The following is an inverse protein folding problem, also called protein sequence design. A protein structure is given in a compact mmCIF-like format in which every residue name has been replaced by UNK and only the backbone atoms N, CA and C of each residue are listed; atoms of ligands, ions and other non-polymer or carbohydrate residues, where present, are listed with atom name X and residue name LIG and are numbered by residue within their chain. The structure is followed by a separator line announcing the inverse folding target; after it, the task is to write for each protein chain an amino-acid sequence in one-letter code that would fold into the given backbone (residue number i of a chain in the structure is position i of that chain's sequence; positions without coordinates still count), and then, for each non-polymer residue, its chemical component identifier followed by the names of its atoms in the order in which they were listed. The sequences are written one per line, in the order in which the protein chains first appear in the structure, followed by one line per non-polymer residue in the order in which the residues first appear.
data_IF_133204538571
#
_entry.id   IF_133204538571
#
_cell.length_a   1.000
_cell.length_b   1.000
_cell.length_c   1.000
_cell.angle_alpha   90.00
_cell.angle_beta   90.00
_cell.angle_gamma   90.00
#
_symmetry.space_group_name_H-M   'P 1'
#
loop_
_entity.id
_entity.type
_entity.pdbx_description
1 polymer ?
#
# COMPACT_ATOMS: atom_id res chain seq x y z
N UNK A 1 -30.36 -3.52 -30.42
CA UNK A 1 -30.31 -3.30 -28.89
C UNK A 1 -28.71 -3.08 -28.96
N UNK A 2 -28.44 -1.99 -28.48
CA UNK A 2 -26.87 -1.76 -28.16
C UNK A 2 -26.30 -2.44 -27.31
N UNK A 3 -24.63 -3.03 -27.49
CA UNK A 3 -24.23 -3.54 -26.37
C UNK A 3 -24.02 -2.95 -25.50
N UNK A 4 -23.70 -3.45 -24.08
CA UNK A 4 -23.52 -3.15 -22.81
C UNK A 4 -22.52 -1.71 -22.70
N UNK A 5 -21.83 -2.63 -23.51
CA UNK A 5 -20.19 -1.60 -23.41
C UNK A 5 -20.65 -0.83 -24.30
N UNK A 6 -21.66 -0.35 -25.34
CA UNK A 6 -21.71 0.78 -26.84
C UNK A 6 -21.90 2.26 -25.72
N UNK A 7 -21.92 2.41 -24.68
CA UNK A 7 -22.93 3.65 -23.72
C UNK A 7 -21.40 4.27 -23.36
N UNK A 8 -21.41 5.46 -23.87
CA UNK A 8 -19.73 6.24 -23.51
C UNK A 8 -20.07 6.29 -22.26
N UNK A 9 -21.03 6.09 -21.13
CA UNK A 9 -20.81 6.20 -19.43
C UNK A 9 -20.71 4.73 -18.70
N UNK A 10 -20.91 3.93 -19.63
CA UNK A 10 -20.30 2.67 -18.81
C UNK A 10 -18.97 2.64 -19.11
N UNK A 11 -18.18 2.71 -20.35
CA UNK A 11 -16.98 2.65 -20.58
C UNK A 11 -16.18 3.84 -19.51
N UNK A 12 -16.56 4.87 -18.99
CA UNK A 12 -15.94 5.76 -18.32
C UNK A 12 -15.76 5.41 -16.89
N UNK A 13 -16.89 4.38 -16.24
CA UNK A 13 -17.30 3.65 -14.83
C UNK A 13 -16.04 2.97 -15.38
N UNK A 14 -16.15 1.95 -15.81
CA UNK A 14 -14.98 0.92 -16.28
C UNK A 14 -13.44 1.67 -16.46
N UNK A 15 -13.09 2.48 -16.55
CA UNK A 15 -12.03 3.52 -17.11
C UNK A 15 -11.78 4.21 -16.00
N UNK A 16 -12.44 4.22 -15.06
CA UNK A 16 -12.57 4.81 -13.44
C UNK A 16 -11.67 3.74 -12.27
N UNK A 17 -12.43 2.27 -12.33
CA UNK A 17 -12.11 1.17 -11.93
C UNK A 17 -10.72 0.83 -12.31
N UNK A 18 -10.63 0.53 -13.23
CA UNK A 18 -9.50 0.29 -14.12
C UNK A 18 -7.86 0.77 -13.38
N UNK A 19 -8.37 2.58 -13.59
CA UNK A 19 -7.36 3.64 -13.39
C UNK A 19 -6.98 3.41 -11.76
N UNK A 20 -8.02 3.10 -10.73
CA UNK A 20 -7.66 3.21 -9.38
C UNK A 20 -7.05 1.77 -8.91
N UNK A 21 -7.16 0.47 -9.57
CA UNK A 21 -6.88 -0.36 -9.36
C UNK A 21 -4.91 -0.42 -9.91
N UNK A 22 -4.87 0.09 -11.06
CA UNK A 22 -3.42 0.37 -12.04
C UNK A 22 -2.93 1.69 -10.53
N UNK A 23 -3.94 2.04 -9.84
CA UNK A 23 -3.07 3.65 -9.34
C UNK A 23 -2.06 2.34 -7.94
N UNK A 24 -3.41 2.07 -7.31
CA UNK A 24 -2.76 0.80 -6.29
C UNK A 24 -1.24 0.01 -6.52
N UNK A 25 -1.70 -0.60 -7.69
CA UNK A 25 -0.46 -1.46 -8.23
C UNK A 25 0.85 -0.23 -8.10
N UNK A 26 0.55 0.32 -8.82
CA UNK A 26 2.08 1.28 -9.26
C UNK A 26 2.36 2.04 -7.98
N UNK A 27 1.12 2.34 -6.74
CA UNK A 27 1.96 2.79 -5.19
C UNK A 27 2.53 1.28 -4.73
N UNK A 28 1.92 -0.01 -5.05
CA UNK A 28 2.62 -0.92 -4.45
C UNK A 28 3.88 -1.18 -5.10
N UNK A 29 4.35 -0.83 -5.83
CA UNK A 29 5.78 -0.72 -7.16
C UNK A 29 6.38 -0.07 -6.09
N UNK A 30 5.71 1.35 -6.45
CA UNK A 30 6.55 2.64 -5.70
C UNK A 30 7.40 2.08 -4.47
N UNK A 31 5.98 1.79 -3.20
CA UNK A 31 7.06 1.20 -1.98
C UNK A 31 7.91 0.12 -1.85
N UNK A 32 7.20 -0.72 -2.76
CA UNK A 32 8.76 -1.79 -3.02
C UNK A 32 9.93 -1.53 -3.26
N UNK A 33 10.09 -0.48 -3.93
CA UNK A 33 11.49 0.17 -4.95
C UNK A 33 11.83 0.88 -3.67
N UNK A 34 10.95 1.90 -3.22
CA UNK A 34 11.64 2.34 -1.65
C UNK A 34 12.23 1.41 -0.66
N UNK A 35 11.47 0.63 -0.62
CA UNK A 35 12.05 -0.94 0.80
C UNK A 35 13.32 -1.34 0.02
N UNK A 36 13.61 -1.70 -1.16
CA UNK A 36 14.63 -2.13 -1.36
C UNK A 36 15.85 -0.92 -1.57
N UNK A 37 15.73 -0.01 -2.38
CA UNK A 37 16.75 0.88 -2.37
C UNK A 37 16.93 1.90 -1.37
N UNK A 38 16.14 1.91 -0.02
CA UNK A 38 16.75 2.40 0.85
C UNK A 38 17.23 1.42 2.27
N UNK A 39 17.07 -0.25 1.66
CA UNK A 39 17.84 -1.06 2.38
C UNK A 39 19.34 -0.87 2.21
N UNK A 40 19.35 -0.82 0.78
CA UNK A 40 20.58 -0.91 -0.52
C UNK A 40 21.56 0.09 0.42
N UNK A 41 21.04 1.68 0.10
CA UNK A 41 21.33 2.84 0.38
C UNK A 41 22.21 2.34 2.31
N UNK A 42 21.07 2.26 2.82
CA UNK A 42 21.75 2.28 4.41
C UNK A 42 22.69 1.08 4.56
N UNK A 43 23.11 -0.26 3.72
CA UNK A 43 23.70 -1.05 3.59
C UNK A 43 25.14 -0.63 2.59
N UNK A 44 25.13 0.29 1.50
CA UNK A 44 25.90 0.51 0.90
C UNK A 44 27.13 1.97 1.74
N UNK A 45 26.21 2.71 3.04
CA UNK A 45 26.99 3.52 3.76
C UNK A 45 28.08 2.79 4.80
N UNK A 46 27.16 1.22 5.02
CA UNK A 46 27.85 1.00 6.05
C UNK A 46 29.82 0.11 5.73
N UNK A 47 29.16 -0.38 4.29
CA UNK A 47 30.29 -0.73 3.42
C UNK A 47 31.40 0.52 3.28
N UNK A 48 31.05 1.11 3.26
CA UNK A 48 32.07 2.16 2.53
C UNK A 48 32.78 2.69 3.85
N UNK A 49 32.13 2.63 5.19
CA UNK A 49 33.37 3.77 6.54
C UNK A 49 34.01 1.94 7.26
N UNK A 50 33.40 1.04 6.78
CA UNK A 50 34.20 -0.64 7.12
C UNK A 50 35.40 -0.52 6.36
N UNK A 51 35.37 -0.55 4.92
CA UNK A 51 36.32 -0.63 3.83
C UNK A 51 37.60 0.44 3.65
N UNK A 52 36.99 1.92 4.12
CA UNK A 52 37.42 3.01 3.54
C UNK A 52 37.60 4.01 4.76
N UNK A 53 37.04 3.57 5.77
CA UNK A 53 36.88 4.28 7.14
C UNK A 53 38.47 4.67 8.02
N UNK A 54 38.74 5.65 8.16
CA UNK A 54 40.10 5.29 9.35
C UNK A 54 40.08 4.98 10.83
N UNK A 55 40.99 4.34 10.89
CA UNK A 55 41.00 3.78 12.28
C UNK A 55 41.87 4.66 13.40
N UNK A 56 40.75 4.78 14.50
CA UNK A 56 41.98 5.49 15.33
C UNK A 56 41.07 5.03 16.86
N UNK A 57 42.06 5.33 17.74
CA UNK A 57 41.57 5.09 19.32
C UNK A 57 40.50 6.27 19.91
N UNK A 58 39.34 6.13 20.65
CA UNK A 58 38.54 7.08 21.20
C UNK A 58 39.16 6.19 22.81
N UNK A 59 38.39 7.36 23.39
CA UNK A 59 37.90 7.22 25.09
C UNK A 59 36.71 7.11 25.47
N UNK A 60 35.74 6.48 26.39
CA UNK A 60 34.31 6.48 26.58
C UNK A 60 34.22 7.53 27.66
N UNK A 61 33.47 8.54 27.45
CA UNK A 61 32.99 10.21 27.69
C UNK A 61 32.05 9.42 28.97
N UNK A 62 30.98 8.89 28.66
CA UNK A 62 30.00 8.85 29.55
C UNK A 62 29.04 7.50 29.00
N UNK A 63 28.48 6.79 30.03
CA UNK A 63 27.80 5.54 29.38
C UNK A 63 26.39 5.50 30.38
N UNK A 64 25.54 5.80 29.59
CA UNK A 64 23.75 5.97 29.52
C UNK A 64 22.99 4.32 29.27
N UNK A 65 22.05 4.05 29.66
CA UNK A 65 20.91 3.03 29.46
C UNK A 65 21.05 2.85 27.98
N UNK A 66 21.64 1.92 27.18
CA UNK A 66 21.47 2.10 25.96
C UNK A 66 22.13 2.30 24.82
N UNK A 67 23.42 3.81 25.67
CA UNK A 67 23.80 4.39 24.77
C UNK A 67 25.35 4.85 25.23
N UNK A 68 26.27 4.76 24.43
CA UNK A 68 27.57 5.57 24.64
C UNK A 68 28.30 6.45 23.90
N UNK A 69 28.62 7.55 25.12
CA UNK A 69 29.13 8.62 24.41
C UNK A 69 31.06 8.68 24.60
N UNK A 70 31.85 8.89 23.55
CA UNK A 70 33.05 8.68 23.34
C UNK A 70 34.11 9.80 22.52
N UNK A 71 34.88 10.10 22.67
CA UNK A 71 35.96 10.73 22.45
C UNK A 71 37.21 10.44 21.52
N UNK A 72 37.42 10.84 20.41
CA UNK A 72 38.51 10.48 19.42
C UNK A 72 39.35 11.85 18.79
N UNK A 73 40.36 11.58 18.60
CA UNK A 73 41.17 12.89 17.82
C UNK A 73 40.87 11.97 16.24
N UNK A 74 40.77 13.55 15.37
CA UNK A 74 40.85 12.76 13.84
C UNK A 74 41.51 14.23 13.66
N UNK A 75 42.28 13.80 12.22
CA UNK A 75 42.62 15.23 11.65
C UNK A 75 43.43 16.38 12.55
N UNK A 76 43.64 15.78 13.93
CA UNK A 76 44.09 17.03 14.34
C UNK A 76 43.20 17.87 15.21
N UNK A 77 42.05 16.90 15.41
CA UNK A 77 40.72 17.96 16.12
C UNK A 77 40.09 16.75 16.68
N UNK A 78 39.54 16.94 18.19
CA UNK A 78 38.89 16.18 19.17
C UNK A 78 37.54 16.29 18.67
N UNK A 79 36.64 15.03 18.45
CA UNK A 79 35.63 14.95 18.28
C UNK A 79 34.59 14.22 19.72
N UNK A 80 33.71 14.47 19.67
CA UNK A 80 32.45 13.58 20.88
C UNK A 80 31.80 13.47 19.96
N UNK A 81 30.90 11.64 20.02
CA UNK A 81 30.27 11.51 19.33
C UNK A 81 29.15 10.34 20.11
N UNK A 82 28.06 9.92 19.97
CA UNK A 82 27.02 9.18 20.98
C UNK A 82 26.93 8.12 20.14
N UNK A 83 26.56 6.75 20.17
CA UNK A 83 26.38 5.49 20.33
C UNK A 83 25.50 5.31 20.19
N UNK A 84 24.16 4.32 19.85
CA UNK A 84 23.33 3.54 20.89
C UNK A 84 23.82 2.20 20.89
N UNK A 85 24.74 1.70 21.70
CA UNK A 85 25.22 0.18 22.24
C UNK A 85 23.86 -0.39 21.97
N UNK A 86 24.19 -2.03 20.95
CA UNK A 86 23.53 -3.01 20.73
C UNK A 86 23.78 -4.26 20.81
N UNK A 87 25.19 -3.99 21.46
CA UNK A 87 25.84 -5.39 21.66
C UNK A 87 25.71 -5.90 23.61
N UNK A 88 25.68 -6.88 23.90
CA UNK A 88 25.87 -7.40 25.55
C UNK A 88 27.45 -6.90 25.91
N UNK A 89 27.75 -5.59 25.31
CA UNK A 89 29.35 -5.32 25.78
C UNK A 89 29.33 -4.22 26.69
N UNK A 90 29.70 -4.54 28.07
CA UNK A 90 29.36 -3.83 28.93
C UNK A 90 30.71 -2.90 28.77
N UNK A 91 30.52 -1.24 28.71
CA UNK A 91 31.66 -0.11 28.64
C UNK A 91 31.66 0.71 29.49
N UNK A 92 32.93 0.81 30.06
CA UNK A 92 33.19 1.84 30.93
C UNK A 92 33.48 3.06 30.97
N UNK A 93 33.56 3.76 31.57
CA UNK A 93 34.08 5.36 31.55
C UNK A 93 35.35 5.31 31.39
N UNK A 94 35.99 6.10 30.78
CA UNK A 94 37.46 5.88 30.44
C UNK A 94 38.19 4.74 29.71
N UNK A 95 37.20 3.73 29.39
CA UNK A 95 38.00 2.70 28.63
C UNK A 95 38.19 3.06 27.23
N UNK A 96 39.09 2.76 26.50
CA UNK A 96 39.91 2.61 25.38
C UNK A 96 39.19 1.71 24.64
N UNK A 97 38.65 2.51 23.37
CA UNK A 97 37.69 1.97 22.33
C UNK A 97 38.52 2.47 20.94
N UNK A 98 38.00 1.06 19.97
CA UNK A 98 38.60 1.37 18.24
C UNK A 98 37.35 2.23 17.69
N UNK A 99 38.04 2.95 17.52
CA UNK A 99 36.51 3.99 16.64
C UNK A 99 36.92 3.76 15.07
N UNK A 100 36.07 3.74 14.47
CA UNK A 100 36.24 4.08 12.87
C UNK A 100 35.34 5.41 12.55
N UNK A 101 35.72 6.48 11.89
CA UNK A 101 35.39 7.64 11.08
C UNK A 101 35.30 7.67 9.69
N UNK A 102 34.64 8.59 9.69
CA UNK A 102 34.76 8.83 7.72
C UNK A 102 35.67 9.73 7.58
N UNK A 103 36.70 10.12 6.63
CA UNK A 103 37.74 10.91 6.48
C UNK A 103 37.36 12.25 5.58
N UNK A 104 35.88 11.91 5.15
CA UNK A 104 35.36 13.56 4.39
C UNK A 104 34.44 13.83 5.35
N UNK A 105 33.91 13.31 6.35
CA UNK A 105 32.93 13.80 7.81
C UNK A 105 33.53 13.09 8.61
N UNK A 106 34.92 13.92 9.73
CA UNK A 106 35.14 12.94 10.77
C UNK A 106 34.09 13.26 11.83
N UNK A 107 33.46 13.71 11.66
CA UNK A 107 32.41 13.74 12.97
C UNK A 107 31.44 12.52 12.83
N UNK A 108 31.19 11.72 12.14
CA UNK A 108 30.84 10.69 11.73
C UNK A 108 31.69 9.60 12.14
N UNK A 109 31.24 8.97 13.16
CA UNK A 109 32.10 7.70 13.93
C UNK A 109 31.77 6.77 14.36
N UNK A 110 32.00 5.56 14.42
CA UNK A 110 30.80 4.87 15.34
C UNK A 110 32.51 3.51 15.98
N UNK A 111 32.02 2.31 16.59
CA UNK A 111 32.66 1.95 17.32
C UNK A 111 32.97 0.43 16.52
N UNK A 112 34.60 0.20 16.45
CA UNK A 112 34.39 -0.84 15.79
C UNK A 112 33.87 -2.09 16.19
N UNK A 113 33.53 -2.61 17.72
CA UNK A 113 32.81 -3.40 18.35
C UNK A 113 31.20 -3.83 18.21
N UNK A 114 30.95 -2.15 18.08
CA UNK A 114 29.45 -2.37 18.02
C UNK A 114 29.28 -2.48 16.19
N UNK A 115 28.12 -3.40 16.68
CA UNK A 115 27.07 -3.01 15.34
C UNK A 115 26.08 -2.11 14.87
N UNK A 116 25.97 -2.03 13.83
CA UNK A 116 25.38 -0.54 13.58
C UNK A 116 23.69 -1.17 13.61
N UNK A 117 23.30 -0.05 14.72
CA UNK A 117 21.51 -0.12 14.50
C UNK A 117 20.96 1.13 13.60
N UNK A 118 20.02 0.80 12.81
CA UNK A 118 19.73 2.03 12.59
C UNK A 118 18.38 2.24 12.85
N UNK A 119 18.24 3.07 14.28
CA UNK A 119 17.04 2.00 14.86
C UNK A 119 15.24 2.28 14.10
N UNK A 120 15.48 3.01 13.01
CA UNK A 120 14.09 3.90 12.60
C UNK A 120 14.25 2.75 10.98
N UNK A 121 15.11 2.40 9.89
CA UNK A 121 15.40 2.10 8.81
C UNK A 121 14.91 0.86 8.93
N UNK A 122 14.87 -0.33 10.19
CA UNK A 122 14.15 -1.83 9.82
C UNK A 122 12.58 -1.80 9.94
N UNK A 123 11.95 -0.46 10.77
CA UNK A 123 10.53 -0.40 11.21
C UNK A 123 9.83 0.15 10.17
N UNK A 124 10.43 1.27 9.35
CA UNK A 124 10.16 1.90 8.16
C UNK A 124 10.16 0.91 7.49
N UNK A 125 11.27 0.16 6.71
CA UNK A 125 11.16 -0.84 5.96
C UNK A 125 10.20 -1.60 5.99
N UNK A 126 9.84 -1.96 7.20
CA UNK A 126 8.65 -3.28 7.35
C UNK A 126 7.25 -2.92 7.17
N UNK A 127 7.10 -1.19 7.95
CA UNK A 127 5.82 -0.55 7.37
C UNK A 127 5.64 -0.60 6.05
N UNK A 128 6.41 0.01 5.13
CA UNK A 128 6.49 0.17 3.42
C UNK A 128 6.42 -1.10 3.13
N UNK A 129 6.73 -2.15 3.68
CA UNK A 129 6.52 -3.71 2.95
C UNK A 129 5.08 -4.37 3.63
N UNK A 130 4.62 -4.02 4.29
CA UNK A 130 3.00 -4.21 5.10
C UNK A 130 2.13 -3.33 4.36
N UNK A 131 2.21 -2.06 3.64
CA UNK A 131 1.52 -1.30 2.91
C UNK A 131 1.55 -2.04 1.60
N UNK A 132 3.07 -2.10 1.04
CA UNK A 132 2.80 -2.93 0.03
C UNK A 132 1.80 -4.43 -0.28
N UNK A 133 2.24 -5.20 0.47
CA UNK A 133 1.52 -6.53 1.02
C UNK A 133 -0.19 -6.56 0.74
N UNK A 134 -0.63 -5.09 1.09
CA UNK A 134 -1.89 -4.61 1.31
C UNK A 134 -2.38 -4.19 -0.38
N UNK A 135 -1.75 -3.34 -0.94
CA UNK A 135 -2.05 -2.88 -1.90
C UNK A 135 -1.95 -3.65 -3.28
N UNK A 136 -0.89 -4.44 -3.01
CA UNK A 136 -1.63 -6.03 -4.17
C UNK A 136 -2.56 -6.55 -4.31
N UNK A 137 -2.77 -7.04 -3.48
CA UNK A 137 -4.37 -7.79 -3.73
C UNK A 137 -5.53 -7.13 -4.11
N UNK A 138 -5.63 -5.79 -3.28
CA UNK A 138 -6.69 -4.51 -3.42
C UNK A 138 -6.12 -3.88 -4.82
N UNK A 139 -5.27 -3.80 -5.58
CA UNK A 139 -5.00 -3.47 -6.61
C UNK A 139 -5.30 -4.50 -7.97
N UNK A 140 -4.90 -5.47 -7.45
CA UNK A 140 -5.27 -7.30 -8.07
C UNK A 140 -6.31 -7.28 -8.12
N UNK A 141 -7.66 -7.15 -7.47
CA UNK A 141 -8.66 -7.50 -7.48
C UNK A 141 -9.43 -6.71 -7.83
N UNK A 142 -9.17 -5.13 -8.07
CA UNK A 142 -9.85 -4.34 -8.62
C UNK A 142 -10.02 -4.28 -10.21
N UNK A 143 -8.35 -4.77 -10.53
CA UNK A 143 -8.09 -5.00 -12.18
C UNK A 143 -8.94 -6.22 -12.45
N UNK A 144 -8.94 -7.11 -11.91
CA UNK A 144 -9.80 -8.20 -11.95
C UNK A 144 -11.11 -7.86 -12.11
N UNK A 145 -11.74 -7.70 -11.34
CA UNK A 145 -13.07 -7.33 -11.75
C UNK A 145 -13.68 -6.04 -12.53
N UNK A 146 -12.62 -5.57 -13.13
CA UNK A 146 -12.62 -4.81 -14.08
C UNK A 146 -12.88 -5.65 -15.12
N UNK A 147 -12.19 -6.84 -15.39
CA UNK A 147 -11.51 -7.69 -16.87
C UNK A 147 -13.21 -8.44 -16.80
N UNK A 148 -13.64 -9.07 -15.32
CA UNK A 148 -14.34 -9.70 -15.67
C UNK A 148 -15.49 -8.72 -15.79
N UNK A 149 -16.00 -8.17 -15.32
CA UNK A 149 -16.91 -6.90 -15.81
C UNK A 149 -16.89 -6.68 -17.33
N UNK A 150 -16.20 -6.12 -18.12
CA UNK A 150 -15.54 -6.26 -19.31
C UNK A 150 -16.11 -7.34 -20.04
N UNK A 151 -15.89 -8.59 -20.05
CA UNK A 151 -16.45 -9.73 -20.19
C UNK A 151 -17.79 -9.40 -20.46
N UNK A 152 -18.62 -9.78 -19.09
CA UNK A 152 -19.88 -9.91 -19.12
C UNK A 152 -20.85 -8.78 -19.78
N UNK A 153 -20.05 -7.51 -20.21
CA UNK A 153 -20.65 -6.30 -20.78
C UNK A 153 -21.11 -6.54 -22.01
N UNK A 154 -19.60 -7.63 -22.93
CA UNK A 154 -19.22 -7.41 -24.35
C UNK A 154 -20.12 -8.84 -24.57
N UNK A 155 -21.19 -9.43 -23.97
CA UNK A 155 -21.27 -11.04 -23.93
C UNK A 155 -22.94 -10.53 -23.59
N UNK A 156 -23.64 -9.82 -22.73
CA UNK A 156 -24.68 -9.24 -22.65
C UNK A 156 -25.32 -8.39 -22.56
N UNK A 157 -26.43 -8.00 -23.85
CA UNK A 157 -27.16 -6.42 -24.04
C UNK A 157 -27.69 -6.40 -23.00
N UNK A 158 -27.96 -4.94 -22.55
CA UNK A 158 -28.74 -4.12 -21.66
C UNK A 158 -30.61 -4.66 -22.07
N UNK A 159 -31.22 -4.70 -20.81
CA UNK A 159 -31.92 -4.87 -20.69
C UNK A 159 -33.22 -4.51 -20.15
N UNK A 160 -34.25 -3.68 -20.27
CA UNK A 160 -34.95 -2.98 -19.02
C UNK A 160 -35.97 -3.82 -18.64
N UNK A 161 -35.14 -3.62 -16.94
CA UNK A 161 -36.38 -4.07 -16.01
C UNK A 161 -36.69 -3.09 -14.50
N UNK A 162 -37.77 -3.87 -14.61
CA UNK A 162 -38.83 -3.22 -13.14
C UNK A 162 -37.84 -3.63 -12.24
N UNK A 163 -37.30 -2.57 -10.88
CA UNK A 163 -36.95 -3.01 -10.28
C UNK A 163 -38.14 -3.09 -9.06
N UNK A 164 -38.02 -4.04 -7.78
CA UNK A 164 -38.80 -4.36 -6.82
C UNK A 164 -37.82 -5.01 -6.12
N UNK A 165 -38.43 -3.99 -4.75
CA UNK A 165 -37.32 -4.47 -3.41
C UNK A 165 -38.50 -5.27 -2.35
N UNK A 166 -38.14 -6.43 -1.65
CA UNK A 166 -38.79 -6.55 -0.90
C UNK A 166 -37.94 -7.15 0.37
N UNK A 167 -37.62 -5.99 1.23
CA UNK A 167 -37.04 -5.99 2.33
C UNK A 167 -34.97 -6.09 1.84
N UNK A 168 -34.75 -7.09 2.14
CA UNK A 168 -33.36 -7.60 1.86
C UNK A 168 -33.00 -7.89 0.29
N UNK A 169 -34.50 -8.55 -0.23
CA UNK A 169 -34.14 -9.13 -1.34
C UNK A 169 -34.63 -8.29 -2.62
N UNK A 170 -34.16 -8.59 -3.81
CA UNK A 170 -34.30 -7.41 -4.74
C UNK A 170 -34.99 -8.35 -6.11
N UNK A 171 -35.51 -8.18 -6.27
CA UNK A 171 -36.54 -8.58 -6.89
C UNK A 171 -36.33 -7.90 -9.01
N UNK A 172 -35.81 -8.43 -9.74
CA UNK A 172 -36.37 -7.41 -11.34
C UNK A 172 -36.81 -8.63 -12.39
N UNK A 173 -37.48 -7.60 -12.51
CA UNK A 173 -38.89 -7.99 -13.88
C UNK A 173 -38.47 -7.28 -14.94
N UNK A 174 -37.77 -8.64 -15.92
CA UNK A 174 -37.88 -7.80 -17.29
C UNK A 174 -39.51 -8.33 -17.85
N UNK A 175 -39.88 -7.64 -18.48
CA UNK A 175 -41.54 -7.80 -19.25
C UNK A 175 -41.42 -8.87 -20.50
N UNK A 176 -42.30 -10.08 -19.39
CA UNK A 176 -42.08 -11.11 -20.28
C UNK A 176 -40.87 -12.56 -20.13
N UNK A 177 -39.92 -12.13 -18.85
CA UNK A 177 -39.67 -13.20 -18.76
C UNK A 177 -39.97 -13.60 -16.91
N UNK A 178 -39.32 -14.41 -16.18
CA UNK A 178 -39.41 -14.73 -14.96
C UNK A 178 -38.73 -13.57 -14.16
N UNK A 179 -38.97 -13.67 -13.19
CA UNK A 179 -38.69 -12.39 -12.11
C UNK A 179 -36.85 -13.13 -11.60
N UNK A 180 -35.96 -12.06 -11.69
CA UNK A 180 -34.76 -12.82 -11.33
C UNK A 180 -34.68 -12.19 -10.09
N UNK A 181 -34.46 -13.08 -8.67
CA UNK A 181 -34.21 -12.33 -7.73
C UNK A 181 -32.95 -12.32 -7.19
N UNK A 182 -32.59 -11.45 -6.49
CA UNK A 182 -31.04 -11.19 -6.35
C UNK A 182 -31.19 -10.96 -4.85
N UNK A 183 -29.99 -10.88 -4.43
CA UNK A 183 -29.53 -10.43 -2.67
C UNK A 183 -28.45 -9.42 -2.81
N UNK A 184 -28.83 -8.18 -1.89
CA UNK A 184 -27.87 -6.79 -1.96
C UNK A 184 -26.77 -7.12 -1.34
N UNK A 185 -25.44 -7.63 -1.88
CA UNK A 185 -23.88 -7.32 -1.39
C UNK A 185 -23.11 -6.51 -0.87
N UNK A 186 -24.13 -5.21 -0.98
CA UNK A 186 -23.68 -3.99 -0.82
C UNK A 186 -23.52 -3.95 0.88
N UNK A 187 -22.03 -3.86 1.27
CA UNK A 187 -21.68 -3.23 2.66
C UNK A 187 -21.84 -1.81 2.68
N UNK A 188 -21.94 -0.54 1.79
CA UNK A 188 -21.99 0.44 2.25
C UNK A 188 -23.35 1.27 2.67
N UNK A 189 -23.87 2.04 3.16
CA UNK A 189 -25.24 2.25 4.01
C UNK A 189 -25.80 2.82 2.38
N UNK A 190 -24.67 3.58 2.27
CA UNK A 190 -25.31 4.54 1.25
C UNK A 190 -25.78 4.19 -0.32
N UNK A 191 -25.48 3.16 -0.62
CA UNK A 191 -25.67 2.13 -1.32
C UNK A 191 -26.93 1.75 -2.02
N UNK A 192 -27.16 1.34 -0.55
CA UNK A 192 -28.71 1.00 -0.24
C UNK A 192 -29.45 1.72 0.07
N UNK A 193 -29.27 2.64 0.41
CA UNK A 193 -30.24 3.75 0.60
C UNK A 193 -30.72 4.17 -1.06
N UNK A 194 -29.75 4.84 -1.64
CA UNK A 194 -30.02 5.17 -2.95
C UNK A 194 -30.41 3.83 -3.70
N UNK A 195 -30.11 2.69 -3.71
CA UNK A 195 -31.19 1.71 -4.45
C UNK A 195 -32.52 1.42 -3.59
N UNK A 196 -32.50 2.04 -2.20
CA UNK A 196 -34.06 1.89 -1.77
C UNK A 196 -35.02 2.81 -2.34
N UNK A 197 -34.24 4.01 -3.04
CA UNK A 197 -34.97 5.22 -3.44
C UNK A 197 -35.21 4.65 -4.90
N UNK A 198 -34.80 3.81 -5.57
CA UNK A 198 -35.55 3.26 -6.95
C UNK A 198 -36.30 2.43 -7.14
N UNK A 199 -37.13 1.74 -5.77
CA UNK A 199 -37.83 0.37 -5.66
C UNK A 199 -38.96 1.19 -6.49
N UNK A 200 -39.84 0.51 -7.41
CA UNK A 200 -40.91 0.96 -8.47
C UNK A 200 -40.39 1.00 -9.94
N UNK A 201 -38.78 2.00 -10.05
CA UNK A 201 -38.40 2.19 -11.13
C UNK A 201 -38.34 1.01 -11.99
N UNK A 202 -38.15 1.78 -13.58
CA UNK A 202 -37.57 1.00 -14.49
C UNK A 202 -36.26 1.52 -15.00
N UNK A 203 -35.23 0.18 -14.75
CA UNK A 203 -33.81 0.13 -14.84
C UNK A 203 -33.23 -0.57 -15.77
N UNK A 204 -31.85 -0.11 -16.72
CA UNK A 204 -31.30 -1.00 -17.21
C UNK A 204 -30.19 -2.01 -16.53
N UNK A 205 -30.32 -3.20 -16.72
CA UNK A 205 -30.37 -3.95 -16.12
C UNK A 205 -29.38 -5.32 -17.07
N UNK A 206 -28.37 -5.64 -16.43
CA UNK A 206 -27.27 -6.54 -17.17
C UNK A 206 -27.06 -7.74 -15.96
N UNK A 207 -27.62 -9.34 -16.84
CA UNK A 207 -27.53 -10.53 -15.54
C UNK A 207 -26.59 -11.58 -16.09
N UNK A 208 -25.70 -12.26 -15.90
CA UNK A 208 -24.68 -13.32 -16.49
C UNK A 208 -25.14 -14.64 -15.75
N UNK A 209 -25.83 -14.75 -15.26
CA UNK A 209 -26.58 -15.83 -14.81
C UNK A 209 -25.46 -15.87 -12.51
N UNK A 210 -24.59 -14.90 -12.58
CA UNK A 210 -23.67 -14.96 -11.91
C UNK A 210 -23.82 -13.64 -11.12
N UNK A 211 -24.21 -12.92 -11.46
CA UNK A 211 -23.99 -11.36 -11.61
C UNK A 211 -24.99 -10.77 -11.85
N UNK A 212 -25.70 -9.46 -11.32
CA UNK A 212 -26.64 -8.55 -11.63
C UNK A 212 -25.94 -7.33 -11.82
N UNK A 213 -25.64 -6.41 -12.76
CA UNK A 213 -25.34 -5.33 -13.26
C UNK A 213 -26.57 -4.34 -13.49
N UNK A 214 -26.91 -3.34 -11.96
CA UNK A 214 -27.56 -2.61 -12.53
C UNK A 214 -27.05 -1.06 -12.89
N UNK A 215 -28.14 -0.08 -13.78
CA UNK A 215 -27.67 0.95 -14.03
C UNK A 215 -28.83 1.54 -13.96
N UNK A 216 -29.05 3.02 -13.10
CA UNK A 216 -30.64 3.62 -13.38
C UNK A 216 -29.84 4.68 -13.77
N UNK A 217 -30.48 5.07 -15.12
CA UNK A 217 -30.30 6.27 -15.66
C UNK A 217 -30.40 7.44 -14.72
N UNK A 218 -29.72 8.19 -14.48
CA UNK A 218 -29.30 9.14 -13.71
C UNK A 218 -28.70 9.31 -12.25
N UNK A 219 -27.79 7.88 -12.26
CA UNK A 219 -27.60 7.43 -10.72
C UNK A 219 -26.06 7.59 -11.20
N UNK A 220 -25.61 8.04 -11.79
CA UNK A 220 -24.13 7.56 -12.11
C UNK A 220 -23.00 6.41 -11.47
N UNK A 221 -23.68 4.99 -11.40
CA UNK A 221 -23.10 4.15 -10.13
C UNK A 221 -23.65 2.88 -10.92
N UNK A 222 -22.40 1.70 -11.47
CA UNK A 222 -23.08 0.73 -11.47
C UNK A 222 -23.18 0.00 -10.35
N UNK A 223 -24.12 -0.76 -10.31
CA UNK A 223 -24.11 -1.68 -8.66
C UNK A 223 -24.00 -3.35 -9.32
N UNK A 224 -22.94 -3.65 -8.48
CA UNK A 224 -22.90 -5.22 -8.66
C UNK A 224 -23.80 -5.87 -7.43
N UNK A 225 -24.76 -6.65 -7.55
CA UNK A 225 -25.16 -7.83 -6.86
C UNK A 225 -24.32 -8.88 -7.38
#
# INVERSE_FOLDING_TARGET
MAVAWDSPQTRQDWRSYRRAGLRWLAAAAACLVLAIGGGQLALAHSRTLLTEGSATRGTVTAVEVGRVSFRYDAQGQSFESTLDVVSDRVYRRGEEVGVRYDRGDPATARLVDEPRRVPLIGPAVVAVFLVALIAVPVGVGSVWRALVWRRALSRHPWRLARLRIHGSAVSLTVPGEEPVTARLLSTTRWRTKTLLGLDGRELWMLADGRHVLLTADGTNTLYGA
#
